data_IF_550827628695
#
_entry.id   IF_550827628695
#
_cell.length_a   1.000
_cell.length_b   1.000
_cell.length_c   1.000
_cell.angle_alpha   90.00
_cell.angle_beta   90.00
_cell.angle_gamma   90.00
#
_symmetry.space_group_name_H-M   'P 1'
#
loop_
_entity.id
_entity.type
_entity.pdbx_description
1 polymer ?
#
# COMPACT_ATOMS: atom_id res chain seq x y z
N UNK A 1 5.80 -5.24 5.09
CA UNK A 1 5.73 -3.66 4.69
C UNK A 1 6.65 -2.40 5.78
N UNK A 2 6.73 -1.97 4.84
CA UNK A 2 7.38 -0.52 5.75
C UNK A 2 6.92 1.15 5.30
N UNK A 3 7.37 2.04 5.46
CA UNK A 3 7.04 3.14 4.63
C UNK A 3 8.10 3.31 3.54
N UNK A 4 7.85 3.72 2.94
CA UNK A 4 8.26 3.64 1.11
C UNK A 4 8.20 1.97 0.77
N UNK A 5 7.77 1.56 0.95
CA UNK A 5 7.15 0.41 0.19
C UNK A 5 6.23 0.31 -0.74
N UNK A 6 6.39 0.01 -2.22
CA UNK A 6 5.05 0.16 -2.85
C UNK A 6 4.53 -1.07 -2.83
N UNK A 7 2.60 -1.10 -2.50
CA UNK A 7 1.76 -2.04 -2.63
C UNK A 7 0.82 -1.81 -3.58
N UNK A 8 0.40 -3.28 -3.65
CA UNK A 8 -0.95 -3.41 -4.32
C UNK A 8 -2.00 -4.11 -3.59
N UNK A 9 -3.01 -3.41 -3.80
CA UNK A 9 -4.37 -3.10 -3.23
C UNK A 9 -5.35 -4.75 -3.50
N UNK A 10 -4.98 -5.74 -2.79
CA UNK A 10 -5.95 -6.50 -3.37
C UNK A 10 -7.11 -6.66 -4.10
N UNK A 11 -7.64 -6.41 -3.70
CA UNK A 11 -8.83 -6.21 -4.42
C UNK A 11 -9.54 -5.75 -5.76
N UNK A 12 -8.82 -4.58 -6.07
CA UNK A 12 -9.09 -4.22 -7.56
C UNK A 12 -7.45 -3.78 -8.16
N UNK A 13 -6.24 -4.59 -7.65
CA UNK A 13 -4.98 -4.64 -8.00
C UNK A 13 -4.30 -2.82 -8.34
N UNK A 14 -4.93 -2.00 -7.55
CA UNK A 14 -4.77 -0.69 -7.60
C UNK A 14 -3.29 -0.60 -6.94
N UNK A 15 -2.15 0.39 -7.70
CA UNK A 15 -0.80 0.25 -7.04
C UNK A 15 -1.03 1.46 -6.11
N UNK A 16 -0.01 1.58 -4.56
CA UNK A 16 0.09 2.86 -4.35
C UNK A 16 1.34 2.74 -3.39
N UNK A 17 1.84 3.86 -2.14
CA UNK A 17 3.22 3.89 -1.76
C UNK A 17 2.80 4.20 -0.12
N UNK A 18 3.29 3.13 0.71
CA UNK A 18 2.78 3.23 2.11
C UNK A 18 3.68 5.11 2.50
N UNK A 19 2.37 5.95 3.01
CA UNK A 19 3.54 7.03 3.40
C UNK A 19 3.35 6.97 5.27
N UNK A 20 1.97 6.47 6.07
CA UNK A 20 3.02 6.00 7.65
C UNK A 20 1.97 4.95 7.80
N UNK A 21 2.48 4.26 9.10
CA UNK A 21 2.02 3.55 9.76
C UNK A 21 1.71 3.02 11.08
N UNK A 22 0.30 3.15 11.33
CA UNK A 22 -0.32 2.93 12.97
C UNK A 22 -0.58 1.76 13.04
N UNK A 23 0.04 0.84 13.79
CA UNK A 23 -0.31 -1.02 14.22
C UNK A 23 -0.32 -1.39 12.92
N UNK A 24 -1.91 -1.41 12.34
CA UNK A 24 -2.01 -2.79 11.58
C UNK A 24 -2.82 -2.03 9.80
N UNK A 25 -2.66 -0.41 10.48
CA UNK A 25 -3.68 0.41 9.48
C UNK A 25 -2.00 1.03 8.86
N UNK A 26 -2.22 1.07 7.43
CA UNK A 26 -0.96 1.27 6.37
C UNK A 26 -1.85 2.60 5.71
N UNK A 27 -1.09 3.78 5.75
CA UNK A 27 -1.60 5.32 4.86
C UNK A 27 -0.74 4.96 3.70
N UNK A 28 -1.88 4.95 2.55
CA UNK A 28 -0.95 4.28 1.09
C UNK A 28 -2.04 6.01 0.31
N UNK A 29 -0.78 6.27 -0.59
CA UNK A 29 -1.07 7.33 -2.13
C UNK A 29 -0.94 6.27 -2.53
N UNK A 30 -2.15 6.51 -3.82
CA UNK A 30 -2.28 5.38 -5.50
C UNK A 30 -2.38 6.37 -6.12
N UNK A 31 -1.97 5.57 -7.51
CA UNK A 31 -1.25 6.46 -8.52
C UNK A 31 -2.49 7.53 -8.75
N UNK A 32 -3.60 7.14 -8.59
CA UNK A 32 -4.76 8.13 -8.89
C UNK A 32 -4.21 9.75 -7.93
N UNK A 33 -3.58 9.36 -7.27
CA UNK A 33 -3.54 10.87 -6.05
C UNK A 33 -4.31 10.79 -4.99
N UNK A 34 -5.14 9.51 -4.99
CA UNK A 34 -5.99 9.25 -3.65
C UNK A 34 -5.18 8.91 -2.73
N UNK A 35 -5.59 9.08 -1.35
CA UNK A 35 -5.14 8.44 -0.50
C UNK A 35 -6.13 7.90 0.90
N UNK A 36 -5.53 6.82 1.09
CA UNK A 36 -6.46 5.82 2.51
C UNK A 36 -6.05 5.05 3.37
N UNK A 37 -6.51 4.96 4.60
CA UNK A 37 -5.90 4.03 5.18
C UNK A 37 -6.30 2.39 5.27
N UNK A 38 -5.50 1.30 4.59
CA UNK A 38 -5.84 0.49 4.53
C UNK A 38 -5.24 -0.96 5.72
N UNK A 39 -5.77 -1.71 6.18
CA UNK A 39 -5.23 -3.11 6.63
C UNK A 39 -4.23 -4.32 6.22
N UNK A 40 -3.25 -4.07 6.68
CA UNK A 40 -1.92 -4.88 5.92
C UNK A 40 -2.87 -6.01 5.29
N UNK A 41 -3.83 -6.85 5.49
CA UNK A 41 -4.39 -8.31 5.47
C UNK A 41 -4.73 -8.00 3.78
N UNK A 42 -5.08 -6.89 3.37
CA UNK A 42 -5.75 -6.24 1.98
C UNK A 42 -4.31 -5.84 1.15
N UNK A 43 -3.26 -5.50 1.61
CA UNK A 43 -2.19 -5.19 0.80
C UNK A 43 -1.10 -6.50 0.24
N UNK A 44 -0.69 -5.89 -0.77
CA UNK A 44 0.73 -7.13 -0.80
C UNK A 44 1.62 -6.04 -1.34
N UNK A 45 3.02 -6.48 -1.03
CA UNK A 45 4.14 -5.96 -1.31
C UNK A 45 4.44 -6.10 -2.77
N UNK A 46 4.63 -4.90 -3.93
CA UNK A 46 5.06 -5.23 -5.13
C UNK A 46 6.16 -5.42 -5.16
N UNK A 47 6.63 -6.83 -5.30
CA UNK A 47 8.13 -7.13 -5.74
C UNK A 47 8.77 -6.34 -6.85
N UNK A 48 9.72 -5.69 -7.01
CA UNK A 48 10.56 -4.90 -8.09
C UNK A 48 10.62 -6.87 -8.82
N UNK A 49 10.37 -6.82 -9.81
CA UNK A 49 11.17 -8.37 -10.35
C UNK A 49 12.53 -8.28 -10.53
N UNK A 50 13.16 -9.46 -10.23
CA UNK A 50 14.48 -9.52 -10.22
C UNK A 50 14.64 -10.36 -11.34
#
# INVERSE_FOLDING_TARGET
MKVGDHVVYLQDGSKGIIMEIHGNLYHIIWEDHFSSWENGERLKIQEAYS
#
